data_IF_087261993370
#
_entry.id   IF_087261993370
#
_cell.length_a   1.000
_cell.length_b   1.000
_cell.length_c   1.000
_cell.angle_alpha   90.00
_cell.angle_beta   90.00
_cell.angle_gamma   90.00
#
_symmetry.space_group_name_H-M   'P 1'
#
loop_
_entity.id
_entity.type
_entity.pdbx_description
1 polymer ?
#
# COMPACT_ATOMS: atom_id res chain seq x y z
N UNK A 1 0.92 12.82 -6.30
CA UNK A 1 0.51 12.46 -4.65
C UNK A 1 -0.78 11.67 -4.54
N UNK A 2 0.22 10.65 -3.60
CA UNK A 2 -0.79 9.31 -3.15
C UNK A 2 -1.37 9.90 -2.05
N UNK A 3 -3.11 9.61 -2.11
CA UNK A 3 -3.63 10.10 -0.34
C UNK A 3 -3.03 9.21 0.67
N UNK A 4 -2.78 9.37 1.42
CA UNK A 4 -2.92 8.90 2.64
C UNK A 4 -3.75 7.45 3.17
N UNK A 5 -4.54 7.83 3.05
CA UNK A 5 -5.65 6.58 3.10
C UNK A 5 -6.32 5.83 1.69
N UNK A 6 -6.43 4.91 2.09
CA UNK A 6 -7.16 3.87 0.69
C UNK A 6 -8.20 4.30 -0.03
N UNK A 7 -9.23 4.30 1.13
CA UNK A 7 -10.61 4.33 0.82
C UNK A 7 -10.82 6.13 -0.20
N UNK A 8 -9.67 6.97 0.16
CA UNK A 8 -9.87 8.15 -0.56
C UNK A 8 -9.23 7.54 -2.00
N UNK A 9 -8.76 6.71 -2.20
CA UNK A 9 -7.60 6.40 -3.11
C UNK A 9 -9.21 5.68 -4.17
N UNK A 10 -10.08 4.79 -3.37
CA UNK A 10 -10.66 3.75 -4.02
C UNK A 10 -11.73 5.11 -4.60
N UNK A 11 -12.29 6.16 -3.64
CA UNK A 11 -13.49 6.85 -4.22
C UNK A 11 -12.70 8.08 -5.35
N UNK A 12 -11.51 8.21 -5.65
CA UNK A 12 -10.75 8.65 -6.55
C UNK A 12 -10.69 8.05 -8.22
N UNK A 13 -10.43 6.73 -7.81
CA UNK A 13 -10.70 5.97 -8.92
C UNK A 13 -11.85 4.99 -9.53
N UNK A 14 -12.90 5.09 -8.58
CA UNK A 14 -14.20 4.82 -8.63
C UNK A 14 -15.36 5.76 -9.41
N UNK A 15 -14.17 7.19 -10.02
CA UNK A 15 -15.14 7.78 -10.82
C UNK A 15 -14.61 7.77 -12.10
N UNK A 16 -13.71 6.49 -12.35
CA UNK A 16 -13.34 6.17 -13.92
C UNK A 16 -14.65 5.13 -14.57
N UNK A 17 -14.39 4.61 -15.87
CA UNK A 17 -15.42 3.94 -16.09
C UNK A 17 -17.04 4.20 -16.17
N UNK A 18 -17.40 4.63 -17.37
CA UNK A 18 -19.22 5.05 -17.71
C UNK A 18 -20.08 4.32 -18.23
N UNK A 19 -21.00 4.10 -18.45
CA UNK A 19 -21.73 3.20 -19.30
C UNK A 19 -21.24 1.57 -19.76
N UNK A 20 -20.92 1.25 -19.03
CA UNK A 20 -20.56 -0.34 -18.67
C UNK A 20 -18.87 -0.38 -19.78
N UNK A 21 -18.27 0.46 -20.23
CA UNK A 21 -17.16 0.56 -20.23
C UNK A 21 -15.65 0.51 -19.65
N UNK A 22 -14.71 -0.05 -19.48
CA UNK A 22 -13.50 -0.32 -18.64
C UNK A 22 -13.04 1.21 -18.52
N UNK A 23 -12.29 1.73 -17.32
CA UNK A 23 -11.97 2.63 -17.38
C UNK A 23 -10.53 2.45 -16.65
N UNK A 24 -9.57 3.67 -16.68
CA UNK A 24 -8.52 3.71 -16.31
C UNK A 24 -7.66 4.53 -15.60
N UNK A 25 -7.17 4.31 -14.37
CA UNK A 25 -6.70 5.12 -13.51
C UNK A 25 -5.28 5.15 -13.65
N UNK A 26 -3.79 5.71 -13.68
CA UNK A 26 -2.96 5.89 -13.85
C UNK A 26 -2.26 7.16 -12.82
N UNK A 27 -1.68 6.31 -12.02
CA UNK A 27 -1.39 6.58 -10.32
C UNK A 27 0.74 7.69 -10.74
N UNK A 28 0.72 8.44 -10.52
CA UNK A 28 2.31 9.07 -10.43
C UNK A 28 2.90 9.23 -9.24
N UNK A 29 4.01 8.37 -9.05
CA UNK A 29 4.51 7.93 -7.48
C UNK A 29 5.40 8.86 -7.59
N UNK A 30 5.70 9.44 -6.41
CA UNK A 30 7.30 10.03 -5.91
C UNK A 30 7.52 9.00 -5.09
N UNK A 31 9.19 8.75 -4.81
CA UNK A 31 9.94 8.11 -3.87
C UNK A 31 9.36 7.58 -2.28
N UNK A 32 8.83 8.82 -1.96
CA UNK A 32 8.00 8.99 -0.34
C UNK A 32 6.25 7.88 -0.25
N UNK A 33 5.88 8.31 -1.76
CA UNK A 33 4.39 8.04 -1.51
C UNK A 33 4.40 6.18 -1.93
N UNK A 34 5.80 5.74 -2.01
CA UNK A 34 5.36 4.19 -2.17
C UNK A 34 4.76 3.30 -1.21
N UNK A 35 4.81 4.08 0.33
CA UNK A 35 4.08 3.39 1.51
C UNK A 35 2.74 3.48 1.47
N UNK A 36 2.62 4.20 0.23
CA UNK A 36 0.93 4.44 0.53
C UNK A 36 0.64 3.71 -0.66
N UNK A 37 1.11 3.26 -1.97
CA UNK A 37 0.87 2.87 -2.99
C UNK A 37 0.89 1.24 -2.02
N UNK A 38 1.96 0.41 -1.82
CA UNK A 38 1.89 -0.44 -1.27
C UNK A 38 0.76 -0.80 -0.40
N UNK A 39 -0.05 0.29 0.29
CA UNK A 39 -1.08 0.42 1.13
C UNK A 39 -2.41 -0.18 0.41
N UNK A 40 -2.14 0.57 -0.45
CA UNK A 40 -3.84 0.72 -1.60
C UNK A 40 -3.43 -0.78 -2.42
N UNK A 41 -2.53 -0.63 -2.97
CA UNK A 41 -2.46 -2.19 -3.42
C UNK A 41 -2.84 -3.71 -2.71
N UNK A 42 -2.40 -3.58 -1.43
CA UNK A 42 -3.42 -4.55 -0.39
C UNK A 42 -4.69 -4.36 -0.08
N UNK A 43 -5.13 -3.28 -0.18
CA UNK A 43 -6.61 -3.17 0.03
C UNK A 43 -7.66 -3.18 -0.86
N UNK A 44 -6.94 -2.91 -2.39
CA UNK A 44 -7.57 -3.45 -3.58
C UNK A 44 -7.80 -4.55 -3.88
N UNK A 45 -6.45 -5.97 -3.22
CA UNK A 45 -6.01 -7.33 -3.52
C UNK A 45 -5.90 -7.41 -4.94
N UNK A 46 -5.37 -6.56 -5.29
CA UNK A 46 -5.22 -6.32 -7.46
C UNK A 46 -3.39 -6.12 -6.72
N UNK A 47 -2.69 -6.43 -7.58
CA UNK A 47 -1.02 -6.03 -7.94
C UNK A 47 -1.06 -4.72 -9.14
N UNK A 48 -0.87 -3.51 -8.60
CA UNK A 48 -0.35 -2.34 -9.39
C UNK A 48 0.00 -2.42 -10.68
N UNK A 49 0.27 -2.72 -12.08
CA UNK A 49 1.09 -2.93 -13.17
C UNK A 49 2.44 -1.39 -12.94
N UNK A 50 3.61 -1.96 -12.87
CA UNK A 50 4.17 -0.46 -13.49
C UNK A 50 4.20 -0.49 -14.54
N UNK A 51 4.20 0.87 -15.18
CA UNK A 51 4.63 1.11 -16.96
C UNK A 51 5.49 2.33 -16.83
N UNK A 52 6.12 2.62 -17.55
CA UNK A 52 7.57 3.18 -18.18
C UNK A 52 6.73 3.76 -19.51
N UNK A 53 7.64 5.28 -19.80
CA UNK A 53 7.64 6.07 -20.81
C UNK A 53 9.13 5.75 -20.96
N UNK A 54 9.14 5.53 -22.26
CA UNK A 54 10.40 5.49 -22.75
C UNK A 54 11.45 6.53 -22.96
N UNK A 55 11.32 7.22 -22.99
CA UNK A 55 11.74 8.85 -23.18
C UNK A 55 11.95 9.33 -21.57
N UNK A 56 10.89 8.74 -20.41
CA UNK A 56 11.12 9.42 -19.24
C UNK A 56 11.25 8.34 -18.21
N UNK A 57 12.50 7.28 -18.55
CA UNK A 57 12.70 6.08 -17.57
C UNK A 57 13.06 6.58 -16.12
N UNK A 58 12.81 6.42 -15.22
CA UNK A 58 13.29 6.80 -13.79
C UNK A 58 14.80 6.04 -14.02
N UNK A 59 15.47 7.24 -13.27
CA UNK A 59 17.23 6.87 -12.65
C UNK A 59 17.61 5.84 -12.10
N UNK A 60 16.87 6.50 -11.01
CA UNK A 60 17.04 5.56 -9.76
C UNK A 60 16.59 4.33 -9.10
N UNK A 61 16.93 3.26 -8.46
CA UNK A 61 15.92 2.49 -7.86
C UNK A 61 14.68 3.12 -7.02
N UNK A 62 13.69 1.73 -7.50
CA UNK A 62 12.80 1.71 -6.42
C UNK A 62 12.99 1.64 -5.17
N UNK A 63 12.61 2.77 -4.22
CA UNK A 63 12.88 2.35 -2.49
C UNK A 63 12.23 1.70 -2.41
N UNK A 64 12.72 0.87 -1.31
CA UNK A 64 11.83 -0.49 -0.66
C UNK A 64 11.76 -0.28 0.45
N UNK A 65 10.32 0.00 1.19
CA UNK A 65 10.13 0.30 2.49
C UNK A 65 10.01 -1.24 3.44
N UNK A 66 11.09 -1.98 4.16
CA UNK A 66 11.18 -2.85 4.60
C UNK A 66 10.19 -2.18 6.07
N UNK A 67 8.93 -2.90 5.72
CA UNK A 67 7.64 -3.22 7.38
C UNK A 67 8.81 -3.67 8.10
N UNK A 68 9.43 -2.87 9.48
CA UNK A 68 9.21 -2.72 10.81
C UNK A 68 8.34 -4.10 11.16
N UNK A 69 8.53 -5.47 11.08
CA UNK A 69 8.05 -6.40 12.10
C UNK A 69 7.57 -5.55 13.94
N UNK A 70 6.22 -5.90 13.83
CA UNK A 70 5.92 -5.47 15.25
C UNK A 70 6.46 -7.37 16.06
N UNK A 71 7.36 -6.90 16.94
CA UNK A 71 7.69 -7.68 17.60
C UNK A 71 6.18 -8.26 18.28
N UNK A 72 5.54 -9.81 18.37
CA UNK A 72 4.77 -10.04 18.87
C UNK A 72 4.67 -10.08 20.64
N UNK A 73 4.09 -8.77 21.13
CA UNK A 73 4.01 -8.56 22.72
C UNK A 73 2.70 -9.20 23.08
N UNK A 74 2.52 -10.05 21.79
CA UNK A 74 1.04 -11.14 22.78
C UNK A 74 1.44 -12.00 23.52
N UNK A 75 3.21 -12.53 22.73
CA UNK A 75 4.02 -13.92 24.29
C UNK A 75 4.19 -13.37 25.24
N UNK A 76 4.13 -12.29 25.53
CA UNK A 76 4.22 -11.92 26.79
C UNK A 76 3.28 -11.62 28.42
N UNK A 77 1.73 -11.33 27.74
CA UNK A 77 0.96 -11.33 28.61
C UNK A 77 0.33 -12.52 28.89
N UNK A 78 0.60 -13.90 28.13
CA UNK A 78 0.16 -14.99 28.61
C UNK A 78 1.12 -15.68 29.56
N UNK A 79 2.53 -14.70 29.35
CA UNK A 79 3.45 -15.41 30.54
C UNK A 79 3.28 -14.91 32.28
N UNK A 80 2.96 -14.08 32.14
CA UNK A 80 2.12 -12.91 33.20
C UNK A 80 1.14 -13.35 33.95
N UNK A 81 0.39 -14.07 33.58
CA UNK A 81 -0.88 -14.63 33.92
C UNK A 81 -0.28 -16.53 34.72
N UNK A 82 -0.23 -16.50 34.31
CA UNK A 82 0.77 -18.47 34.54
C UNK A 82 1.43 -18.22 36.04
N UNK A 83 2.37 -17.07 35.67
CA UNK A 83 2.99 -17.15 36.80
C UNK A 83 2.18 -16.15 38.55
N UNK A 84 0.85 -16.01 38.37
CA UNK A 84 0.85 -15.31 39.39
C UNK A 84 -0.29 -16.55 39.97
N UNK A 85 -0.64 -17.75 39.41
CA UNK A 85 -1.38 -18.45 39.93
C UNK A 85 -0.62 -20.14 40.73
N UNK A 86 0.60 -19.56 40.87
CA UNK A 86 1.42 -20.50 41.71
C UNK A 86 1.45 -19.61 43.15
#
# INVERSE_FOLDING_TARGET
>A
DMPRTADVYLHRIGRTARAGKKGNAISIVEAHDQPMMDRVARYVKEDIKERFVKEMRPKHKKPVFKKKKKKDDKKKVAKKKTAKKK
#
